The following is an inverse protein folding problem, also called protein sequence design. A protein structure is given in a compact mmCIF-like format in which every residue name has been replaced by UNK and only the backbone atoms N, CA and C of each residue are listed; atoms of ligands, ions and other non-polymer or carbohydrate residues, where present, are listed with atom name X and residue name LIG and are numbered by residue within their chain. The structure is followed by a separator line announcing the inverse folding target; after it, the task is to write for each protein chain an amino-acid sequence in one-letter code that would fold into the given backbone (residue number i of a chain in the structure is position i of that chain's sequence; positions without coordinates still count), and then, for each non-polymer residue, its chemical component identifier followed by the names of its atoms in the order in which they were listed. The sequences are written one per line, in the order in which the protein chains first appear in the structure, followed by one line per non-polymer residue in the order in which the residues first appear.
data_IF_767171957937
#
_entry.id   IF_767171957937
#
_cell.length_a   1.000
_cell.length_b   1.000
_cell.length_c   1.000
_cell.angle_alpha   90.00
_cell.angle_beta   90.00
_cell.angle_gamma   90.00
#
_symmetry.space_group_name_H-M   'P 1'
#
loop_
_entity.id
_entity.type
_entity.pdbx_description
1 polymer ?
#
# COMPACT_ATOMS: atom_id res chain seq x y z
N UNK A 1 10.17 9.01 13.90
CA UNK A 1 10.35 8.41 12.60
C UNK A 1 10.31 6.72 13.16
N UNK A 2 9.64 6.16 11.85
CA UNK A 2 9.77 4.61 12.50
C UNK A 2 10.73 4.11 11.52
N UNK A 3 11.82 3.68 12.49
CA UNK A 3 12.98 2.89 11.95
C UNK A 3 12.56 1.78 11.29
N UNK A 4 12.80 1.37 10.00
CA UNK A 4 12.57 0.66 9.05
C UNK A 4 14.03 -0.51 9.46
N UNK A 5 13.17 -1.51 9.63
CA UNK A 5 14.70 -2.37 10.12
C UNK A 5 14.50 -3.90 8.84
N UNK A 6 15.06 -3.48 7.94
CA UNK A 6 14.70 -4.55 6.69
C UNK A 6 15.13 -5.87 6.85
N UNK A 7 16.14 -6.27 7.95
CA UNK A 7 16.81 -7.65 8.30
C UNK A 7 15.49 -8.22 9.50
N UNK A 8 14.39 -7.20 9.96
CA UNK A 8 13.78 -7.83 11.00
C UNK A 8 12.61 -7.32 10.77
N UNK A 9 11.77 -7.40 9.71
CA UNK A 9 10.58 -6.38 9.55
C UNK A 9 9.60 -7.49 10.23
N UNK A 10 8.64 -7.43 10.95
CA UNK A 10 7.97 -7.80 11.68
C UNK A 10 6.69 -7.84 11.24
N UNK A 11 6.05 -9.34 10.74
CA UNK A 11 4.89 -9.23 10.30
C UNK A 11 3.97 -8.65 11.16
N UNK A 12 2.29 -8.47 10.73
CA UNK A 12 1.54 -7.66 11.07
C UNK A 12 0.13 -7.70 11.07
N UNK A 13 -0.52 -8.12 11.78
CA UNK A 13 -2.21 -8.72 10.71
C UNK A 13 -2.81 -7.18 10.96
N UNK A 14 -3.50 -6.90 10.43
CA UNK A 14 -4.59 -6.29 10.72
C UNK A 14 -6.17 -6.36 9.29
N UNK A 15 -7.17 -6.57 10.19
CA UNK A 15 -8.48 -6.63 9.15
C UNK A 15 -8.13 -7.98 8.99
N UNK A 16 -7.61 -9.24 9.17
CA UNK A 16 -7.52 -10.27 8.63
C UNK A 16 -6.49 -10.71 7.70
N UNK A 17 -5.34 -9.51 7.04
CA UNK A 17 -4.30 -9.41 5.80
C UNK A 17 -3.13 -9.38 7.17
N UNK A 18 -2.11 -9.94 6.80
CA UNK A 18 -1.03 -10.10 7.33
C UNK A 18 -0.38 -9.51 6.22
N UNK A 19 0.28 -8.63 6.94
CA UNK A 19 1.25 -7.20 6.42
C UNK A 19 2.40 -7.84 6.52
N UNK A 20 3.48 -7.08 5.95
CA UNK A 20 4.98 -7.47 5.68
C UNK A 20 5.66 -6.55 6.65
N UNK A 21 5.02 -5.62 7.30
CA UNK A 21 6.09 -4.62 8.40
C UNK A 21 4.49 -4.30 9.14
N UNK A 22 5.45 -3.50 10.52
CA UNK A 22 4.04 -2.98 11.35
C UNK A 22 3.76 -1.89 10.78
N UNK A 23 4.99 -1.00 9.59
CA UNK A 23 4.54 0.46 8.86
C UNK A 23 3.74 -0.13 8.11
N UNK A 24 3.07 -0.43 7.40
CA UNK A 24 2.27 -0.84 6.34
C UNK A 24 1.15 -1.67 7.13
N UNK A 25 1.21 -2.44 8.07
CA UNK A 25 -0.51 -2.23 8.97
C UNK A 25 -0.88 -0.75 9.31
N UNK A 26 0.01 0.10 9.65
CA UNK A 26 -1.01 0.90 10.47
C UNK A 26 -0.94 2.05 9.58
N UNK A 27 0.05 2.03 8.15
CA UNK A 27 -0.71 2.59 6.87
C UNK A 27 -2.29 2.53 6.63
N UNK A 28 -2.35 0.97 6.70
CA UNK A 28 -3.61 0.81 5.98
C UNK A 28 -4.38 0.82 6.87
N UNK A 29 -4.23 0.93 7.98
CA UNK A 29 -5.04 1.28 9.42
C UNK A 29 -5.75 3.22 9.05
N UNK A 30 -4.61 3.44 8.83
CA UNK A 30 -4.52 5.47 8.68
C UNK A 30 -5.55 5.35 7.35
N UNK A 31 -5.41 4.30 6.18
CA UNK A 31 -6.54 4.91 4.92
C UNK A 31 -7.66 4.09 5.00
N UNK A 32 -7.97 3.62 6.41
CA UNK A 32 -9.40 3.08 7.05
C UNK A 32 -10.15 4.29 7.71
N UNK A 33 -8.86 4.90 8.49
CA UNK A 33 -9.84 5.84 9.37
C UNK A 33 -10.01 7.25 7.73
N UNK A 34 -9.06 7.17 7.10
CA UNK A 34 -9.48 8.44 5.86
C UNK A 34 -11.13 7.85 4.73
N UNK A 35 -11.19 6.49 4.95
CA UNK A 35 -12.76 6.08 4.41
C UNK A 35 -14.12 6.25 5.13
N UNK A 36 -13.27 6.55 6.29
CA UNK A 36 -14.90 6.83 7.44
C UNK A 36 -14.55 8.22 7.52
N UNK A 37 -13.51 9.37 7.11
CA UNK A 37 -13.87 9.89 7.22
C UNK A 37 -14.12 11.14 5.37
N UNK A 38 -14.18 9.75 4.83
CA UNK A 38 -15.14 10.32 3.52
C UNK A 38 -14.35 10.76 2.38
N UNK A 39 -13.08 10.74 2.33
CA UNK A 39 -11.98 11.34 1.78
C UNK A 39 -11.45 9.80 1.22
N UNK A 40 -11.43 8.93 1.68
CA UNK A 40 -11.20 7.84 0.62
C UNK A 40 -11.78 6.93 0.06
N UNK A 41 -12.26 6.31 -0.60
CA UNK A 41 -12.92 5.64 -1.15
C UNK A 41 -12.85 4.24 -0.93
N UNK A 42 -11.79 3.68 -1.01
CA UNK A 42 -11.32 2.45 -1.07
C UNK A 42 -9.97 2.48 -1.30
N UNK A 43 -9.03 1.30 -0.91
CA UNK A 43 -7.76 1.26 -1.18
C UNK A 43 -7.83 -0.04 -1.29
N UNK A 44 -6.04 -0.76 -1.96
CA UNK A 44 -5.74 -2.14 -2.09
C UNK A 44 -4.64 -2.38 -1.53
N UNK A 45 -4.00 -3.10 -1.20
CA UNK A 45 -2.52 -3.30 -1.24
C UNK A 45 -2.02 -4.61 -2.22
N UNK A 46 -0.70 -4.14 -2.51
CA UNK A 46 0.19 -5.05 -3.23
C UNK A 46 -0.53 -4.97 -4.39
N UNK A 47 -0.83 -3.27 -4.52
CA UNK A 47 -1.38 -3.54 -6.52
C UNK A 47 -0.47 -4.40 -7.48
N UNK A 48 -0.94 -4.86 -8.37
CA UNK A 48 -0.07 -5.29 -9.44
C UNK A 48 0.13 -4.49 -10.32
N UNK A 49 1.11 -4.06 -10.83
CA UNK A 49 1.08 -3.01 -12.60
C UNK A 49 2.16 -4.00 -13.45
N UNK A 50 1.38 -4.66 -14.43
CA UNK A 50 1.96 -4.85 -15.54
C UNK A 50 2.76 -4.47 -16.31
N UNK A 51 3.91 -4.72 -16.59
CA UNK A 51 4.83 -3.29 -17.33
C UNK A 51 5.21 -4.32 -18.87
N UNK A 52 4.94 -3.65 -19.62
CA UNK A 52 4.80 -4.14 -21.21
C UNK A 52 5.53 -3.49 -21.85
N UNK A 53 6.84 -3.93 -22.62
CA UNK A 53 6.95 -2.69 -23.66
C UNK A 53 6.60 -3.39 -25.05
N UNK A 54 6.18 -2.31 -26.48
CA UNK A 54 5.76 -2.93 -27.89
C UNK A 54 5.05 -4.42 -27.48
N UNK A 55 4.39 -4.60 -26.39
CA UNK A 55 3.02 -5.52 -26.55
C UNK A 55 3.70 -6.84 -25.83
N UNK A 56 5.31 -7.03 -25.38
CA UNK A 56 5.49 -8.02 -24.73
C UNK A 56 5.86 -7.30 -23.39
N UNK A 57 5.66 -8.64 -22.09
CA UNK A 57 5.54 -8.46 -20.81
C UNK A 57 6.56 -8.49 -20.70
N UNK A 58 7.33 -7.73 -19.32
CA UNK A 58 8.76 -7.47 -19.15
C UNK A 58 8.82 -7.89 -18.03
N UNK A 59 7.87 -6.97 -17.03
CA UNK A 59 8.03 -7.28 -15.41
C UNK A 59 6.04 -7.29 -14.81
N UNK A 60 6.65 -7.91 -13.41
CA UNK A 60 5.24 -6.88 -12.73
C UNK A 60 6.02 -6.21 -11.51
N UNK A 61 5.21 -5.12 -11.13
CA UNK A 61 5.92 -4.23 -10.45
C UNK A 61 4.52 -4.20 -9.49
N UNK A 62 4.75 -4.37 -7.86
CA UNK A 62 4.00 -3.98 -7.11
C UNK A 62 3.60 -3.33 -6.09
N UNK A 63 2.68 -2.08 -5.94
CA UNK A 63 3.01 -0.79 -5.65
C UNK A 63 2.37 -1.24 -3.91
N UNK A 64 2.44 -1.05 -2.90
CA UNK A 64 2.52 -1.10 -2.07
C UNK A 64 0.60 -1.27 -1.79
N UNK A 65 0.16 0.33 -1.91
CA UNK A 65 -1.63 0.75 -1.78
C UNK A 65 -1.85 1.43 -3.39
N UNK A 66 -2.69 1.21 -3.55
CA UNK A 66 -3.79 1.90 -4.11
C UNK A 66 -5.05 2.24 -3.87
N UNK A 67 -4.96 3.55 -4.32
CA UNK A 67 -5.71 4.63 -2.91
C UNK A 67 -6.95 5.33 -4.03
N UNK A 68 -8.15 4.83 -4.06
CA UNK A 68 -9.44 5.71 -4.79
C UNK A 68 -10.11 6.62 -3.58
N UNK A 69 -9.66 7.88 -4.22
CA UNK A 69 -10.27 9.20 -3.37
C UNK A 69 -11.79 9.45 -3.92
N UNK A 70 -12.53 9.84 -3.07
CA UNK A 70 -13.65 10.29 -3.26
C UNK A 70 -14.05 11.01 -4.13
N UNK A 71 -13.26 12.10 -4.59
CA UNK A 71 -13.23 12.97 -5.90
C UNK A 71 -13.31 12.41 -7.48
N UNK A 72 -12.69 10.89 -7.23
CA UNK A 72 -13.16 10.63 -8.44
C UNK A 72 -11.43 9.94 -8.82
N UNK A 73 -10.20 10.55 -7.87
CA UNK A 73 -9.21 10.31 -8.53
C UNK A 73 -8.33 9.26 -8.18
N UNK A 74 -7.04 8.76 -8.37
CA UNK A 74 -6.45 7.84 -7.81
C UNK A 74 -4.85 7.57 -7.64
N UNK A 75 -4.68 7.58 -6.42
CA UNK A 75 -3.12 7.72 -6.03
C UNK A 75 -2.90 6.64 -5.76
N UNK A 76 -1.17 6.52 -5.92
CA UNK A 76 -0.25 5.15 -5.74
C UNK A 76 0.51 6.14 -4.53
N UNK A 77 0.24 5.11 -3.51
CA UNK A 77 1.32 4.43 -2.40
C UNK A 77 2.24 3.84 -1.90
N UNK A 78 3.57 4.43 -1.93
CA UNK A 78 4.61 3.30 -1.29
C UNK A 78 4.82 3.82 0.08
N UNK A 79 5.26 3.05 1.07
CA UNK A 79 5.03 2.86 2.18
C UNK A 79 6.51 2.26 2.35
N UNK A 80 7.55 3.28 2.94
CA UNK A 80 8.79 3.25 2.89
C UNK A 80 9.37 3.05 4.36
N UNK A 81 10.25 2.87 4.61
CA UNK A 81 10.94 3.00 6.21
C UNK A 81 11.90 3.78 6.15
N UNK A 82 11.79 4.37 6.73
CA UNK A 82 11.88 5.86 7.15
C UNK A 82 13.93 6.01 7.58
N UNK A 83 14.60 6.56 7.03
CA UNK A 83 16.18 6.40 7.80
C UNK A 83 16.27 7.77 8.27
#
# INVERSE_FOLDING_TARGET
MGIYNKYKAVKQSYNGHLYDSKLEAKYASRLDLLIKAKEVQKWERQYKISIDVNGVHISNYFIDFKVWLTDGSIEYHEVKGML
#
